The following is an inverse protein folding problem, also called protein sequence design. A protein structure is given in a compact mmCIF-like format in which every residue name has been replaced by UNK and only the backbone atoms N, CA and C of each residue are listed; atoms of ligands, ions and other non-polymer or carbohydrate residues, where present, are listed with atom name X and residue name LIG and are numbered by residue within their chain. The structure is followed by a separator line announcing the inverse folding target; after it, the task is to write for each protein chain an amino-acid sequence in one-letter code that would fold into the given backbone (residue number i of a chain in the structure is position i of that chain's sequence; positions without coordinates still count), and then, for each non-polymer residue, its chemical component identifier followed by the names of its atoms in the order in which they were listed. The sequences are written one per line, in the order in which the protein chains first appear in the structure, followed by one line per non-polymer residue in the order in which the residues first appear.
data_IF_373552489297
#
_entry.id   IF_373552489297
#
_cell.length_a   1.000
_cell.length_b   1.000
_cell.length_c   1.000
_cell.angle_alpha   90.00
_cell.angle_beta   90.00
_cell.angle_gamma   90.00
#
_symmetry.space_group_name_H-M   'P 1'
#
loop_
_entity.id
_entity.type
_entity.pdbx_description
1 polymer ?
#
# COMPACT_ATOMS: atom_id res chain seq x y z
N UNK A 1 29.88 -4.72 -4.38
CA UNK A 1 28.67 -3.55 -4.73
C UNK A 1 27.25 -3.90 -4.71
N UNK A 2 26.54 -3.50 -4.10
CA UNK A 2 24.74 -3.75 -3.92
C UNK A 2 24.22 -3.41 -5.48
N UNK A 3 23.79 -4.70 -6.18
CA UNK A 3 23.35 -4.58 -7.09
C UNK A 3 22.05 -3.55 -7.46
N UNK A 4 22.10 -2.57 -8.26
CA UNK A 4 21.92 -1.24 -8.34
C UNK A 4 20.34 -1.76 -8.51
N UNK A 5 19.25 -0.85 -7.86
CA UNK A 5 17.79 -0.96 -8.07
C UNK A 5 17.14 -0.87 -9.51
N UNK A 6 17.96 -0.49 -10.45
CA UNK A 6 17.59 -0.27 -12.19
C UNK A 6 17.36 -1.62 -12.33
N UNK A 7 18.83 -2.34 -12.10
CA UNK A 7 18.66 -4.32 -12.33
C UNK A 7 17.59 -4.98 -11.81
N UNK A 8 16.61 -4.42 -10.36
CA UNK A 8 15.82 -5.16 -9.80
C UNK A 8 14.68 -4.41 -9.99
N UNK A 9 14.08 -5.26 -11.02
CA UNK A 9 12.80 -4.44 -11.84
C UNK A 9 11.45 -4.54 -10.36
N UNK A 10 11.02 -5.59 -10.14
CA UNK A 10 10.45 -5.78 -8.82
C UNK A 10 10.34 -4.99 -7.93
N UNK A 11 11.65 -4.89 -7.39
CA UNK A 11 11.90 -3.98 -6.09
C UNK A 11 11.92 -2.36 -6.18
N UNK A 12 12.09 -2.07 -7.26
CA UNK A 12 11.81 -0.86 -8.24
C UNK A 12 10.57 -0.45 -8.22
N UNK A 13 9.47 -1.22 -8.59
CA UNK A 13 7.97 -1.14 -8.20
C UNK A 13 7.47 -1.38 -6.94
N UNK A 14 8.22 -1.64 -6.26
CA UNK A 14 7.94 -1.56 -4.69
C UNK A 14 8.60 -0.21 -4.29
N UNK A 15 9.60 0.48 -4.62
CA UNK A 15 9.96 1.85 -4.02
C UNK A 15 9.38 2.88 -4.50
N UNK A 16 8.84 3.04 -5.76
CA UNK A 16 8.10 3.68 -6.31
C UNK A 16 6.67 3.39 -5.40
N UNK A 17 5.90 2.29 -5.66
CA UNK A 17 4.81 2.51 -4.53
C UNK A 17 4.75 2.54 -3.54
N UNK A 18 5.71 2.16 -2.29
CA UNK A 18 6.02 2.81 -1.03
C UNK A 18 6.67 4.16 -0.87
N UNK A 19 7.07 4.79 -1.90
CA UNK A 19 7.34 6.51 -1.64
C UNK A 19 6.19 7.41 -2.17
N UNK A 20 4.83 7.24 -3.23
CA UNK A 20 3.73 7.07 -3.61
C UNK A 20 2.60 7.01 -2.54
N UNK A 21 2.65 6.24 -1.61
CA UNK A 21 1.98 5.45 -0.71
C UNK A 21 2.04 6.33 0.51
N UNK A 22 3.46 6.41 0.90
CA UNK A 22 3.54 7.80 2.01
C UNK A 22 3.08 8.90 1.71
N UNK A 23 3.33 9.52 0.76
CA UNK A 23 2.29 10.78 -0.11
C UNK A 23 1.25 11.03 0.14
N UNK A 24 0.76 9.95 -0.42
CA UNK A 24 -1.06 9.60 -0.50
C UNK A 24 -1.43 9.27 1.10
N UNK A 25 -0.94 8.75 2.02
CA UNK A 25 -1.31 8.62 3.56
C UNK A 25 -1.39 9.95 4.09
N UNK A 26 0.07 10.77 4.24
CA UNK A 26 -0.06 11.71 5.06
C UNK A 26 -0.65 12.73 4.49
N UNK A 27 -1.04 12.57 3.13
CA UNK A 27 -1.76 13.83 2.54
C UNK A 27 -3.60 13.39 2.33
N UNK A 28 -4.01 12.32 2.03
CA UNK A 28 -5.66 11.34 2.24
C UNK A 28 -6.11 10.94 3.12
N UNK A 29 -5.38 10.13 3.65
CA UNK A 29 -5.91 9.09 4.42
C UNK A 29 -5.54 9.25 5.90
N UNK A 30 -4.26 10.41 6.24
CA UNK A 30 -4.07 10.60 7.39
C UNK A 30 -4.82 12.21 7.94
N UNK A 31 -5.69 12.92 6.87
CA UNK A 31 -6.27 14.18 7.22
C UNK A 31 -7.26 14.26 8.13
N UNK A 32 -7.69 12.85 9.07
CA UNK A 32 -8.76 12.85 10.22
C UNK A 32 -8.00 13.49 11.06
N UNK A 33 -6.73 12.68 11.04
CA UNK A 33 -5.75 12.92 12.67
C UNK A 33 -4.63 14.06 12.35
N UNK A 34 -4.77 15.01 11.49
CA UNK A 34 -3.79 16.29 11.24
C UNK A 34 -4.75 17.06 12.43
N UNK A 35 -3.65 17.83 13.37
CA UNK A 35 -4.30 19.06 14.15
C UNK A 35 -4.30 20.21 13.11
N UNK A 36 -5.73 20.75 13.43
CA UNK A 36 -6.24 22.05 13.25
C UNK A 36 -5.30 23.00 12.21
N UNK A 37 -4.03 23.27 13.56
CA UNK A 37 -3.52 24.03 13.44
C UNK A 37 -2.06 23.83 12.15
N UNK A 38 -1.91 23.03 12.06
CA UNK A 38 -0.79 21.97 11.01
C UNK A 38 -1.47 21.53 9.85
N UNK A 39 -2.99 21.21 9.76
CA UNK A 39 -3.39 21.05 8.38
C UNK A 39 -3.30 22.26 7.44
N UNK A 40 -2.76 22.02 5.77
CA UNK A 40 -2.56 22.83 5.29
C UNK A 40 -3.65 22.97 4.06
N UNK A 41 -4.53 24.21 4.19
CA UNK A 41 -5.50 24.37 3.23
C UNK A 41 -5.73 23.45 1.88
N UNK A 42 -4.76 23.10 1.16
CA UNK A 42 -5.08 22.19 0.00
C UNK A 42 -5.39 20.88 0.53
N UNK A 43 -5.34 20.30 1.66
CA UNK A 43 -5.69 18.97 1.73
C UNK A 43 -6.87 19.24 2.52
N UNK A 44 -7.57 20.07 2.82
CA UNK A 44 -9.29 20.03 2.53
C UNK A 44 -9.82 20.47 0.95
N UNK A 45 -9.05 20.94 0.05
CA UNK A 45 -9.55 21.45 -1.01
C UNK A 45 -9.61 19.79 -1.65
N UNK A 46 -8.29 18.99 -1.63
CA UNK A 46 -8.46 17.48 -2.32
C UNK A 46 -9.12 17.00 -1.86
N UNK A 47 -9.52 17.03 -0.29
CA UNK A 47 -11.10 15.94 0.51
C UNK A 47 -12.26 16.02 -0.25
N UNK A 48 -11.99 17.51 -0.63
CA UNK A 48 -13.50 18.26 -0.98
C UNK A 48 -13.74 17.52 -2.26
N UNK A 49 -12.38 17.00 -2.99
CA UNK A 49 -12.71 17.16 -4.38
C UNK A 49 -12.92 15.37 -4.47
N UNK A 50 -12.16 14.80 -3.93
CA UNK A 50 -12.44 13.42 -3.49
C UNK A 50 -13.55 12.77 -3.22
N UNK A 51 -14.10 13.29 -2.13
CA UNK A 51 -15.66 12.92 -1.95
C UNK A 51 -16.71 13.04 -2.81
N UNK A 52 -16.62 14.13 -3.54
CA UNK A 52 -17.41 15.00 -4.74
C UNK A 52 -17.19 13.67 -5.86
N UNK A 53 -16.02 13.79 -5.98
CA UNK A 53 -15.70 13.17 -7.67
C UNK A 53 -16.45 11.31 -7.04
N UNK A 54 -15.92 10.67 -5.35
CA UNK A 54 -16.13 9.56 -5.75
C UNK A 54 -17.21 8.79 -4.80
N UNK A 55 -17.52 9.40 -3.85
CA UNK A 55 -18.56 9.72 -3.01
C UNK A 55 -18.75 8.42 -2.20
N UNK A 56 -16.92 7.95 -1.44
CA UNK A 56 -16.51 7.30 -0.53
C UNK A 56 -16.96 7.33 0.72
N UNK A 57 -17.98 6.82 1.03
CA UNK A 57 -18.91 6.46 2.01
C UNK A 57 -17.96 6.69 3.82
N UNK A 58 -16.21 6.39 3.25
CA UNK A 58 -15.13 6.45 4.65
C UNK A 58 -14.69 7.43 4.76
N UNK A 59 -15.03 8.33 3.76
CA UNK A 59 -14.40 10.01 4.02
C UNK A 59 -15.48 10.70 4.47
N UNK A 60 -16.81 10.56 4.64
CA UNK A 60 -17.90 11.40 4.60
C UNK A 60 -18.69 10.88 5.97
N UNK A 61 -18.87 9.68 6.54
CA UNK A 61 -19.08 9.36 7.51
C UNK A 61 -18.56 7.66 7.63
N UNK A 62 -17.41 7.76 8.26
CA UNK A 62 -16.76 6.08 8.47
C UNK A 62 -17.62 5.79 9.72
N UNK A 63 -17.39 4.39 9.49
CA UNK A 63 -18.00 3.36 10.80
C UNK A 63 -16.77 3.32 11.91
N UNK A 64 -16.85 3.30 12.73
CA UNK A 64 -16.17 3.28 13.94
C UNK A 64 -14.85 1.67 13.40
N UNK A 65 -15.24 0.71 12.42
CA UNK A 65 -13.68 0.15 12.60
C UNK A 65 -12.96 0.63 11.75
N UNK A 66 -13.22 1.72 10.66
CA UNK A 66 -12.63 2.02 9.65
C UNK A 66 -11.15 3.26 10.24
N UNK A 67 -11.72 3.49 11.97
CA UNK A 67 -11.07 4.56 12.34
C UNK A 67 -9.58 3.79 12.94
N UNK A 68 -9.93 2.31 13.29
CA UNK A 68 -8.42 1.40 12.91
C UNK A 68 -7.97 1.41 12.28
N UNK A 69 -8.30 1.51 11.19
CA UNK A 69 -7.19 1.29 9.61
C UNK A 69 -7.16 2.73 9.50
N UNK A 70 -6.88 3.98 9.62
CA UNK A 70 -6.43 4.89 9.59
C UNK A 70 -5.54 4.95 10.90
N UNK A 71 -5.27 4.51 12.27
CA UNK A 71 -4.71 4.83 13.55
C UNK A 71 -3.17 3.48 12.77
N UNK A 72 -3.94 1.93 12.16
CA UNK A 72 -3.22 1.20 11.63
C UNK A 72 -2.05 1.72 10.22
N UNK A 73 -2.35 2.85 9.41
CA UNK A 73 -1.46 3.31 8.66
C UNK A 73 -0.94 4.62 9.27
N UNK A 74 -1.10 5.52 10.45
CA UNK A 74 -0.42 5.90 10.92
C UNK A 74 0.83 5.17 11.74
N UNK A 75 0.73 4.30 12.61
CA UNK A 75 1.04 3.41 13.71
C UNK A 75 2.25 2.73 13.15
N UNK A 76 1.63 1.65 12.05
CA UNK A 76 1.91 0.72 11.57
C UNK A 76 3.03 1.00 9.74
N UNK A 77 2.24 1.54 9.02
CA UNK A 77 2.45 1.73 7.54
C UNK A 77 3.27 2.96 7.27
N UNK A 78 2.94 4.17 8.03
CA UNK A 78 3.95 5.59 7.87
C UNK A 78 5.26 4.83 8.17
N UNK A 79 5.58 4.34 9.92
CA UNK A 79 6.93 4.40 9.94
C UNK A 79 7.24 2.86 9.14
N UNK A 80 6.93 2.05 8.76
CA UNK A 80 7.11 1.75 7.72
C UNK A 80 7.71 1.86 6.39
N UNK A 81 7.02 2.30 6.02
CA UNK A 81 7.82 3.37 4.71
C UNK A 81 8.78 4.44 4.69
N UNK A 82 8.64 5.04 5.54
CA UNK A 82 10.22 5.69 5.96
C UNK A 82 11.43 4.92 6.22
N UNK A 83 11.02 3.59 6.71
CA UNK A 83 12.01 3.04 6.79
C UNK A 83 12.43 1.78 5.39
N UNK A 84 11.31 1.23 4.84
CA UNK A 84 11.12 0.20 3.36
C UNK A 84 11.98 1.24 2.62
N UNK A 85 11.74 2.38 2.32
CA UNK A 85 12.30 3.01 1.40
C UNK A 85 13.70 2.93 0.80
N UNK A 86 14.54 3.83 1.97
CA UNK A 86 15.93 3.33 2.15
C UNK A 86 16.71 1.78 1.84
N UNK A 87 15.72 1.00 3.04
CA UNK A 87 15.74 -0.49 2.83
C UNK A 87 16.10 -1.26 1.60
N UNK A 88 14.88 -0.84 0.95
CA UNK A 88 14.99 -1.24 -0.89
C UNK A 88 16.36 -1.06 -1.49
N UNK A 89 16.61 0.18 -1.26
CA UNK A 89 17.40 0.95 -1.93
C UNK A 89 19.19 0.68 -1.53
N UNK A 90 18.96 0.05 -0.06
CA UNK A 90 20.07 -0.73 0.59
C UNK A 90 20.45 -2.19 0.52
N UNK A 91 19.35 -2.81 -0.31
CA UNK A 91 18.41 -4.29 -0.02
C UNK A 91 19.11 -5.03 0.92
N UNK A 92 18.30 -4.61 1.80
CA UNK A 92 18.36 -4.92 3.31
C UNK A 92 17.53 -6.46 3.19
N UNK A 93 18.56 -7.49 3.87
CA UNK A 93 17.98 -8.53 3.67
C UNK A 93 16.25 -9.23 4.51
N UNK A 94 16.17 -7.71 5.25
CA UNK A 94 15.25 -7.90 6.76
C UNK A 94 13.81 -7.13 5.81
N UNK A 95 13.79 -6.96 4.21
CA UNK A 95 12.67 -5.93 3.25
C UNK A 95 11.86 -7.67 2.97
N UNK A 96 11.39 -8.49 2.74
CA UNK A 96 10.84 -9.32 2.52
C UNK A 96 9.97 -10.06 3.49
N UNK A 97 10.64 -10.00 4.73
CA UNK A 97 9.52 -9.95 6.00
C UNK A 97 8.56 -8.95 6.20
N UNK A 98 9.35 -7.71 6.40
CA UNK A 98 8.51 -6.54 6.48
C UNK A 98 7.40 -6.54 5.31
N UNK A 99 8.01 -6.16 3.96
CA UNK A 99 6.97 -6.61 2.87
C UNK A 99 5.44 -7.67 2.69
N UNK A 100 6.30 -8.79 3.36
CA UNK A 100 4.95 -9.59 3.70
C UNK A 100 3.98 -9.48 4.45
N UNK A 101 4.71 -8.77 5.89
CA UNK A 101 3.51 -8.46 6.86
C UNK A 101 2.87 -7.36 6.52
N UNK A 102 3.39 -6.04 5.77
CA UNK A 102 2.84 -5.30 4.89
C UNK A 102 1.60 -6.04 3.95
N UNK A 103 1.89 -6.30 3.19
CA UNK A 103 1.06 -6.99 2.38
C UNK A 103 -0.41 -7.67 2.82
N UNK A 104 0.46 -8.67 4.08
CA UNK A 104 -0.95 -9.07 4.23
C UNK A 104 -2.08 -7.87 5.19
N UNK A 105 -1.70 -7.23 5.69
CA UNK A 105 -2.11 -6.15 6.56
C UNK A 105 -2.94 -5.62 5.64
N UNK A 106 -2.53 -4.63 4.56
CA UNK A 106 -3.23 -3.94 3.32
C UNK A 106 -3.88 -4.78 2.74
N UNK A 107 -3.74 -5.88 2.64
CA UNK A 107 -4.31 -6.72 1.58
C UNK A 107 -5.90 -7.00 2.28
N UNK A 108 -6.02 -7.52 3.64
CA UNK A 108 -7.25 -7.69 4.56
C UNK A 108 -7.91 -6.34 4.46
N UNK A 109 -7.37 -4.95 4.81
CA UNK A 109 -7.80 -3.64 5.23
C UNK A 109 -8.61 -3.35 3.53
N UNK A 110 -7.69 -3.48 2.86
CA UNK A 110 -8.18 -3.26 1.37
C UNK A 110 -9.62 -3.90 0.97
N UNK A 111 -9.52 -5.57 1.55
CA UNK A 111 -10.56 -6.09 0.98
C UNK A 111 -11.93 -6.00 1.72
N UNK A 112 -12.00 -5.34 3.11
CA UNK A 112 -12.92 -5.38 4.12
C UNK A 112 -13.33 -3.96 3.37
N UNK A 113 -12.99 -3.25 3.52
CA UNK A 113 -13.41 -1.54 2.54
C UNK A 113 -13.92 -2.27 1.05
N UNK A 114 -13.71 -3.36 0.30
CA UNK A 114 -14.21 -3.31 -0.76
C UNK A 114 -15.41 -4.48 -0.14
N UNK A 115 -15.57 -5.26 0.29
CA UNK A 115 -16.82 -6.14 0.83
C UNK A 115 -17.70 -4.71 1.73
N UNK A 116 -17.13 -4.02 1.99
CA UNK A 116 -17.87 -3.33 2.87
C UNK A 116 -18.70 -2.39 1.51
N UNK A 117 -17.64 -1.18 1.06
CA UNK A 117 -18.87 -0.30 -0.11
C UNK A 117 -19.56 -1.36 -1.48
N UNK A 118 -19.20 -2.58 -1.38
CA UNK A 118 -19.89 -3.36 -2.64
C UNK A 118 -21.05 -3.71 -1.57
N UNK A 119 -21.36 -3.79 -0.34
CA UNK A 119 -22.72 -3.29 0.71
C UNK A 119 -23.41 -2.38 0.61
N UNK A 120 -23.07 -1.22 -0.16
CA UNK A 120 -23.90 0.12 0.30
C UNK A 120 -25.03 0.17 -0.90
N UNK A 121 -25.94 0.35 -0.14
CA UNK A 121 -27.31 0.39 -0.84
C UNK A 121 -27.81 2.16 -1.72
N UNK A 122 -26.81 2.66 -0.90
CA UNK A 122 -27.04 4.17 -1.45
C UNK A 122 -26.17 4.83 -2.38
N UNK A 123 -25.30 4.17 -3.08
CA UNK A 123 -24.29 4.26 -3.66
C UNK A 123 -24.60 3.39 -5.41
N UNK A 124 -24.67 4.12 -6.32
CA UNK A 124 -24.53 3.37 -7.50
C UNK A 124 -23.73 2.31 -8.17
N UNK A 125 -24.32 1.61 -8.67
CA UNK A 125 -23.16 0.67 -9.16
C UNK A 125 -22.38 1.40 -10.14
N UNK A 126 -22.34 2.44 -11.01
CA UNK A 126 -21.22 3.44 -11.35
C UNK A 126 -20.33 3.81 -10.77
N UNK A 127 -20.98 4.50 -9.25
CA UNK A 127 -19.68 4.71 -8.44
C UNK A 127 -18.97 4.26 -8.18
N UNK A 128 -19.63 2.56 -7.02
CA UNK A 128 -18.94 1.32 -6.96
C UNK A 128 -18.03 1.41 -8.16
N UNK A 129 -17.76 1.28 -8.90
CA UNK A 129 -16.90 0.87 -10.25
C UNK A 129 -15.76 1.84 -10.33
N UNK A 130 -16.10 3.02 -10.23
CA UNK A 130 -14.71 4.06 -9.83
C UNK A 130 -14.43 4.21 -8.65
N UNK A 131 -14.83 3.58 -7.79
CA UNK A 131 -14.19 3.67 -6.64
C UNK A 131 -13.30 2.57 -6.56
N UNK A 132 -13.69 1.44 -7.28
CA UNK A 132 -13.08 -0.09 -7.10
C UNK A 132 -11.57 0.23 -8.22
N UNK A 133 -12.19 1.31 -8.66
CA UNK A 133 -10.76 1.57 -9.51
C UNK A 133 -9.74 2.24 -9.05
N UNK A 134 -9.92 3.21 -7.79
CA UNK A 134 -8.79 3.10 -6.39
C UNK A 134 -8.55 1.89 -5.91
N UNK A 135 -9.49 1.44 -4.98
CA UNK A 135 -9.21 0.28 -4.49
C UNK A 135 -8.22 -1.32 -5.07
N UNK A 136 -8.89 -1.70 -6.17
CA UNK A 136 -8.84 -2.86 -6.25
C UNK A 136 -6.99 -2.71 -7.30
N UNK A 137 -6.70 -1.46 -7.60
CA UNK A 137 -5.09 -2.32 -8.05
C UNK A 137 -4.54 -1.94 -6.77
N UNK A 138 -4.56 -0.94 -5.43
CA UNK A 138 -3.98 -1.32 -4.17
C UNK A 138 -4.15 -2.79 -3.97
N UNK A 139 -5.34 -3.35 -4.07
CA UNK A 139 -5.15 -4.97 -3.41
C UNK A 139 -4.63 -5.65 -4.26
N UNK A 140 -4.65 -5.86 -5.85
CA UNK A 140 -3.86 -6.45 -6.56
C UNK A 140 -2.14 -6.61 -6.39
N UNK A 141 -1.80 -5.25 -5.85
CA UNK A 141 -0.36 -4.73 -5.48
C UNK A 141 0.30 -5.96 -4.88
N UNK A 142 -0.93 -5.58 -3.42
CA UNK A 142 -0.74 -6.08 -1.65
C UNK A 142 -0.27 -7.70 -2.35
N UNK A 143 -1.48 -8.62 -2.79
CA UNK A 143 -1.32 -9.54 -3.22
C UNK A 143 -0.43 -10.44 -3.84
N UNK A 144 -0.02 -9.24 -5.20
CA UNK A 144 1.16 -9.98 -5.70
C UNK A 144 2.44 -9.30 -4.77
N UNK A 145 2.68 -8.60 -4.29
CA UNK A 145 3.63 -8.71 -3.49
C UNK A 145 3.71 -9.54 -1.95
N UNK A 146 2.79 -9.79 -1.69
CA UNK A 146 2.44 -11.04 -0.23
C UNK A 146 3.44 -12.37 -0.72
N UNK A 147 2.75 -12.67 -2.56
CA UNK A 147 3.02 -13.96 -3.10
C UNK A 147 4.60 -13.38 -3.49
N UNK A 148 5.65 -12.79 -4.18
CA UNK A 148 6.52 -12.46 -4.35
C UNK A 148 7.37 -12.68 -2.72
N UNK A 149 7.01 -12.11 -1.52
CA UNK A 149 8.05 -11.84 -0.45
C UNK A 149 7.70 -13.31 0.19
N UNK A 150 6.57 -14.23 -0.22
CA UNK A 150 6.35 -15.49 0.49
C UNK A 150 7.43 -16.64 -0.60
N UNK A 151 7.51 -16.02 -2.14
CA UNK A 151 8.20 -17.07 -2.75
C UNK A 151 9.88 -16.70 -1.94
N UNK A 152 10.10 -15.44 -2.16
CA UNK A 152 11.77 -15.09 -1.73
C UNK A 152 12.16 -15.93 0.02
N UNK A 153 11.09 -15.85 1.24
CA UNK A 153 11.17 -16.31 1.99
C UNK A 153 11.27 -17.49 2.32
N UNK A 154 10.81 -18.41 1.29
CA UNK A 154 10.38 -19.90 1.36
C UNK A 154 11.78 -19.93 0.97
N UNK A 155 12.85 -19.41 -0.53
CA UNK A 155 14.15 -20.10 -0.84
C UNK A 155 15.00 -19.53 0.19
N UNK A 156 15.16 -18.78 0.90
CA UNK A 156 15.83 -18.73 1.70
C UNK A 156 15.80 -19.46 2.73
N UNK A 157 14.57 -20.09 3.33
CA UNK A 157 14.44 -21.32 3.83
C UNK A 157 14.99 -22.36 4.32
N UNK A 158 14.40 -22.76 2.51
CA UNK A 158 15.18 -23.89 2.13
C UNK A 158 16.21 -23.86 1.63
N UNK A 159 17.40 -23.37 2.71
CA UNK A 159 18.46 -23.50 1.85
C UNK A 159 19.16 -22.68 1.04
N UNK A 160 18.49 -22.66 -0.33
CA UNK A 160 18.74 -21.99 -1.22
C UNK A 160 19.72 -20.46 -1.63
N UNK A 161 21.05 -20.51 -1.45
CA UNK A 161 22.04 -19.56 -1.09
C UNK A 161 21.82 -18.63 -2.20
N UNK A 162 20.79 -18.51 -2.70
CA UNK A 162 20.53 -17.42 -3.60
C UNK A 162 18.95 -16.89 -4.02
N UNK A 163 18.54 -15.55 -3.88
CA UNK A 163 17.37 -14.82 -4.09
C UNK A 163 17.62 -15.11 -5.97
N UNK A 164 16.46 -16.04 -6.44
CA UNK A 164 16.17 -16.23 -7.76
C UNK A 164 15.38 -14.87 -8.12
N UNK A 165 16.52 -14.28 -8.71
CA UNK A 165 16.40 -13.08 -9.60
C UNK A 165 15.30 -13.35 -10.82
N UNK A 166 14.04 -13.74 -10.88
CA UNK A 166 13.12 -13.67 -12.12
C UNK A 166 13.65 -12.61 -13.21
N UNK A 167 14.74 -12.79 -14.17
CA UNK A 167 15.31 -12.00 -15.30
C UNK A 167 16.79 -12.52 -15.43
N UNK A 168 17.13 -13.64 -16.14
CA UNK A 168 18.13 -13.71 -16.57
C UNK A 168 18.56 -14.64 -17.51
N UNK A 169 18.80 -14.60 -18.83
CA UNK A 169 19.24 -15.50 -19.68
C UNK A 169 20.14 -15.97 -19.71
N UNK A 170 19.94 -17.54 -19.05
CA UNK A 170 21.18 -18.05 -19.81
C UNK A 170 21.60 -18.62 -20.95
N UNK A 171 22.88 -17.02 -21.29
CA UNK A 171 23.77 -17.40 -22.43
C UNK A 171 24.57 -18.78 -22.14
N UNK A 172 24.28 -19.66 -23.13
CA UNK A 172 25.83 -20.76 -23.26
C UNK A 172 26.52 -20.08 -24.11
#
# INVERSE_FOLDING_TARGET
MATSIFSRKVDLVYLVFFAIHLVVMLNVDLYPLWPSQLRPAYMTTLRQFYISTYRDQFFVSPPAWFNVYIYLELIYHVPLCLWVIPAILNNDARVPIQLLIYAVVTGVTTLTCIADFMSWKAVSAAEKVELGKLYVPYLAVSVFMGVDMLARLNAVVAGSKTPVTVGGKKKR
#
